data_IF_034361219109
#
_entry.id   IF_034361219109
#
_cell.length_a   1.000
_cell.length_b   1.000
_cell.length_c   1.000
_cell.angle_alpha   90.00
_cell.angle_beta   90.00
_cell.angle_gamma   90.00
#
_symmetry.space_group_name_H-M   'P 1'
#
loop_
_entity.id
_entity.type
_entity.pdbx_description
1 polymer ?
#
# COMPACT_ATOMS: atom_id res chain seq x y z
N UNK A 1 9.60 1.17 27.74
CA UNK A 1 9.05 -0.05 28.16
C UNK A 1 9.79 -1.29 26.97
N UNK A 2 9.98 -1.92 27.98
CA UNK A 2 10.71 -3.45 27.50
C UNK A 2 9.65 -3.71 26.83
N UNK A 3 9.32 -4.26 25.92
CA UNK A 3 8.33 -4.93 24.70
C UNK A 3 8.54 -6.10 25.11
N UNK A 4 7.22 -6.79 25.83
CA UNK A 4 7.02 -8.58 26.07
C UNK A 4 7.38 -9.32 24.66
N UNK A 5 8.39 -9.88 24.67
CA UNK A 5 8.77 -10.65 23.54
C UNK A 5 7.86 -11.78 23.30
N UNK A 6 6.71 -12.08 24.34
CA UNK A 6 6.50 -13.35 24.32
C UNK A 6 4.61 -13.85 24.04
N UNK A 7 4.57 -14.29 23.49
CA UNK A 7 3.17 -14.88 23.08
C UNK A 7 2.46 -16.12 23.79
N UNK A 8 0.98 -15.99 23.98
CA UNK A 8 0.79 -16.72 24.86
C UNK A 8 -0.45 -17.25 24.10
N UNK A 9 -0.52 -18.61 23.79
CA UNK A 9 -1.17 -19.49 23.13
C UNK A 9 -2.33 -20.11 23.78
N UNK A 10 -3.51 -19.39 23.37
CA UNK A 10 -4.71 -19.68 24.46
C UNK A 10 -5.52 -20.62 23.77
N UNK A 11 -6.00 -21.77 24.26
CA UNK A 11 -7.41 -22.84 24.71
C UNK A 11 -7.76 -22.53 25.78
N UNK A 12 -9.24 -22.29 26.25
CA UNK A 12 -9.35 -22.35 27.31
C UNK A 12 -8.66 -22.87 28.90
N UNK A 13 -8.53 -21.94 29.43
CA UNK A 13 -8.19 -21.26 30.72
C UNK A 13 -6.77 -22.37 31.23
N UNK A 14 -6.07 -22.50 30.72
CA UNK A 14 -5.19 -23.22 30.62
C UNK A 14 -3.72 -23.49 29.62
N UNK A 15 -2.50 -22.41 29.70
CA UNK A 15 -1.54 -22.00 28.81
C UNK A 15 -0.66 -22.85 29.31
N UNK A 16 0.16 -23.83 28.74
CA UNK A 16 0.53 -24.68 28.99
C UNK A 16 2.52 -24.46 28.44
N UNK A 17 2.48 -23.45 27.38
CA UNK A 17 3.79 -23.34 26.89
C UNK A 17 4.20 -22.04 26.76
N UNK A 18 5.17 -21.10 26.68
CA UNK A 18 5.66 -19.76 26.46
C UNK A 18 6.67 -19.69 24.78
N UNK A 19 5.68 -19.19 24.00
CA UNK A 19 6.76 -19.01 22.53
C UNK A 19 7.07 -18.17 22.94
N UNK A 20 8.60 -17.65 21.86
CA UNK A 20 9.46 -16.49 21.31
C UNK A 20 8.68 -16.00 20.46
N UNK A 21 8.47 -14.68 20.73
CA UNK A 21 7.56 -13.88 19.37
C UNK A 21 8.35 -12.84 19.85
N UNK A 22 9.36 -12.45 18.86
CA UNK A 22 10.09 -11.33 18.60
C UNK A 22 9.66 -9.77 17.56
N UNK A 23 9.78 -8.88 18.42
CA UNK A 23 9.07 -7.52 18.60
C UNK A 23 9.84 -6.58 18.59
N UNK A 24 10.06 -5.69 17.29
CA UNK A 24 10.70 -4.24 16.48
C UNK A 24 9.55 -3.20 16.47
N UNK A 25 9.32 -2.61 17.19
CA UNK A 25 8.88 -1.37 16.73
C UNK A 25 9.27 -0.11 17.90
N UNK A 26 8.87 0.59 17.20
CA UNK A 26 9.61 2.09 17.75
C UNK A 26 8.48 3.08 17.18
N UNK A 27 8.18 4.56 17.62
CA UNK A 27 7.55 5.78 17.53
C UNK A 27 8.28 6.84 17.67
N UNK A 28 8.73 7.99 16.56
CA UNK A 28 9.48 8.82 16.72
C UNK A 28 8.27 9.87 16.46
N UNK A 29 7.88 10.99 16.92
CA UNK A 29 7.30 11.85 16.51
C UNK A 29 8.36 13.10 17.07
N UNK A 30 8.44 14.63 16.27
CA UNK A 30 9.12 15.63 16.47
C UNK A 30 8.16 16.95 15.38
N UNK A 31 8.41 17.89 16.37
CA UNK A 31 7.59 18.97 15.92
C UNK A 31 8.24 20.56 16.31
N UNK A 32 9.05 20.70 15.36
CA UNK A 32 9.53 22.33 15.70
C UNK A 32 8.74 23.35 14.75
N UNK A 33 8.78 24.14 15.48
CA UNK A 33 8.30 25.53 15.41
C UNK A 33 8.72 26.97 15.23
N UNK A 34 8.97 27.38 14.56
CA UNK A 34 9.94 28.90 14.38
C UNK A 34 9.16 30.15 14.21
N UNK A 35 8.86 30.89 14.89
CA UNK A 35 8.01 32.03 14.70
C UNK A 35 8.96 33.32 13.86
N UNK A 36 8.72 33.89 12.96
CA UNK A 36 9.90 34.84 12.16
C UNK A 36 9.89 35.87 12.89
N UNK A 37 10.77 36.45 13.04
CA UNK A 37 11.28 38.15 13.80
C UNK A 37 9.69 38.83 13.73
N UNK A 38 9.63 40.06 14.16
CA UNK A 38 8.23 40.48 14.13
C UNK A 38 7.16 40.59 13.52
N UNK A 39 6.55 38.94 14.13
CA UNK A 39 5.53 37.93 14.32
C UNK A 39 5.17 38.01 12.43
N UNK A 40 6.04 37.82 11.47
CA UNK A 40 6.00 38.11 10.18
C UNK A 40 5.61 36.63 9.40
N UNK A 41 5.27 35.82 10.56
CA UNK A 41 5.11 34.22 10.21
C UNK A 41 5.17 33.28 10.88
N UNK A 42 5.45 32.14 10.46
CA UNK A 42 6.11 30.84 11.03
C UNK A 42 6.26 29.80 10.04
N UNK A 43 7.60 29.14 10.35
CA UNK A 43 8.12 28.17 10.24
C UNK A 43 7.57 26.34 10.77
N UNK A 44 7.32 25.95 10.17
CA UNK A 44 7.08 24.42 10.86
C UNK A 44 7.85 23.62 10.30
N UNK A 45 8.79 22.61 11.24
CA UNK A 45 9.09 21.38 10.55
C UNK A 45 8.31 20.00 11.57
N UNK A 46 7.76 18.82 10.56
CA UNK A 46 7.55 17.83 11.56
C UNK A 46 8.19 16.60 10.92
N UNK A 47 8.40 15.64 11.40
CA UNK A 47 8.86 14.53 11.51
C UNK A 47 7.75 13.09 12.14
N UNK A 48 7.07 12.18 11.80
CA UNK A 48 6.89 11.02 12.19
C UNK A 48 7.36 10.17 11.13
N UNK A 49 7.85 8.94 12.52
CA UNK A 49 8.08 8.04 12.30
C UNK A 49 7.44 6.77 12.78
N UNK A 50 6.81 5.85 12.27
CA UNK A 50 6.69 4.43 13.20
C UNK A 50 7.20 2.88 12.47
N UNK A 51 7.50 2.69 13.26
CA UNK A 51 7.65 0.89 12.70
C UNK A 51 7.51 0.15 13.40
N UNK A 52 6.63 -1.19 12.94
CA UNK A 52 6.53 -2.50 13.61
C UNK A 52 6.98 -3.63 13.32
N UNK A 53 8.28 -4.29 13.39
CA UNK A 53 8.48 -5.81 13.05
C UNK A 53 8.03 -7.22 14.21
N UNK A 54 7.22 -7.55 13.48
CA UNK A 54 6.90 -8.64 14.63
C UNK A 54 6.61 -10.13 13.81
N UNK A 55 6.49 -11.29 14.64
CA UNK A 55 6.63 -12.11 14.39
C UNK A 55 5.25 -12.81 14.57
N UNK A 56 3.90 -12.93 13.73
CA UNK A 56 2.77 -13.50 13.88
C UNK A 56 2.77 -14.92 14.84
N UNK A 57 1.72 -15.55 15.42
CA UNK A 57 1.64 -16.71 15.44
C UNK A 57 0.43 -17.28 15.39
N UNK A 58 -0.09 -18.23 14.57
CA UNK A 58 -0.92 -18.78 13.83
C UNK A 58 -1.35 -19.83 14.80
N UNK A 59 -3.24 -19.66 14.55
CA UNK A 59 -4.15 -20.72 15.67
C UNK A 59 -3.98 -22.01 15.07
N UNK A 60 -3.81 -21.97 13.29
CA UNK A 60 -4.01 -23.60 13.02
C UNK A 60 -2.99 -24.73 12.92
N UNK A 61 -2.33 -24.10 14.17
CA UNK A 61 -1.07 -25.04 14.16
C UNK A 61 -0.91 -26.23 15.59
N UNK A 62 -1.92 -26.26 16.26
CA UNK A 62 -2.57 -26.82 17.51
C UNK A 62 -3.36 -27.69 17.47
N UNK A 63 -3.90 -27.79 16.52
CA UNK A 63 -5.18 -29.29 16.47
C UNK A 63 -4.72 -30.01 15.26
N UNK A 64 -3.83 -29.60 14.07
CA UNK A 64 -3.99 -30.78 13.44
C UNK A 64 -2.99 -31.73 13.44
N UNK A 65 -2.93 -33.20 13.12
CA UNK A 65 -2.28 -34.61 13.74
C UNK A 65 -1.06 -34.40 13.12
N UNK A 66 -0.48 -33.24 12.01
CA UNK A 66 0.80 -33.73 11.34
C UNK A 66 1.58 -32.61 12.28
N UNK A 67 1.64 -32.79 13.66
CA UNK A 67 2.63 -31.55 14.24
C UNK A 67 3.83 -31.95 14.13
N UNK A 68 4.37 -32.43 13.38
CA UNK A 68 5.71 -32.91 13.34
C UNK A 68 6.72 -32.68 11.62
N UNK A 69 5.63 -32.03 10.46
CA UNK A 69 6.07 -31.92 9.41
C UNK A 69 5.95 -30.12 9.29
N UNK A 70 6.92 -29.69 9.67
CA UNK A 70 6.68 -28.26 9.51
C UNK A 70 7.34 -27.69 8.36
N UNK A 71 6.44 -27.69 7.30
CA UNK A 71 6.88 -27.14 6.08
C UNK A 71 5.47 -26.83 5.51
N UNK A 72 5.16 -25.78 5.32
CA UNK A 72 4.45 -24.79 4.41
C UNK A 72 4.38 -23.43 4.92
N UNK A 73 5.02 -22.42 5.39
CA UNK A 73 5.25 -21.32 5.97
C UNK A 73 5.35 -21.49 7.20
N UNK A 74 5.35 -22.08 7.96
CA UNK A 74 4.82 -22.55 9.56
C UNK A 74 4.79 -21.52 10.65
N UNK A 75 3.64 -20.50 10.56
CA UNK A 75 2.51 -21.04 9.83
C UNK A 75 1.72 -19.56 9.28
N UNK A 76 2.11 -18.89 8.53
CA UNK A 76 1.97 -17.94 7.51
C UNK A 76 1.88 -16.35 7.88
N UNK A 77 3.53 -15.70 7.23
CA UNK A 77 3.31 -14.69 7.00
C UNK A 77 4.11 -13.94 6.07
N UNK A 78 3.90 -12.83 5.26
CA UNK A 78 4.70 -12.16 4.19
C UNK A 78 3.64 -10.69 4.13
N UNK A 79 4.09 -9.71 5.04
CA UNK A 79 3.96 -8.29 4.84
C UNK A 79 4.61 -7.70 4.95
N UNK A 80 5.35 -6.73 4.21
CA UNK A 80 5.76 -5.74 4.22
C UNK A 80 5.48 -4.31 3.09
N UNK A 81 5.16 -3.18 4.50
CA UNK A 81 4.38 -1.91 4.33
C UNK A 81 5.48 -1.15 4.25
N UNK A 82 5.52 0.25 3.47
CA UNK A 82 6.45 1.10 3.36
C UNK A 82 5.54 2.43 3.32
N UNK A 83 5.52 3.46 3.55
CA UNK A 83 5.14 4.45 3.11
C UNK A 83 5.40 5.61 3.40
N UNK A 84 6.08 6.41 3.01
CA UNK A 84 6.46 8.05 3.35
C UNK A 84 5.30 8.78 2.23
N UNK A 85 5.27 10.16 3.22
CA UNK A 85 4.74 11.09 2.72
C UNK A 85 5.52 12.16 3.12
N UNK A 86 5.33 12.90 2.08
CA UNK A 86 6.32 14.28 1.83
C UNK A 86 5.93 15.13 1.70
N UNK A 87 5.33 16.48 2.81
CA UNK A 87 4.42 17.22 2.65
C UNK A 87 5.03 18.60 2.93
N UNK A 88 4.70 19.39 1.80
CA UNK A 88 5.16 20.99 1.90
C UNK A 88 3.58 21.69 1.87
N UNK A 89 3.46 22.70 2.55
CA UNK A 89 2.16 23.39 2.60
C UNK A 89 2.89 24.91 2.83
N UNK A 90 2.40 25.71 1.96
CA UNK A 90 3.08 27.35 2.11
C UNK A 90 1.61 28.33 1.97
N UNK A 91 1.33 29.20 3.01
CA UNK A 91 0.24 29.97 3.17
C UNK A 91 1.06 31.41 3.28
N UNK A 92 0.38 31.68 2.39
CA UNK A 92 0.48 33.70 2.31
C UNK A 92 -0.46 34.26 2.61
N UNK A 93 -0.68 34.97 3.72
CA UNK A 93 -1.76 36.19 3.96
C UNK A 93 -1.53 37.10 3.46
N UNK A 94 -1.81 38.27 2.17
CA UNK A 94 -1.40 39.36 1.85
C UNK A 94 -2.36 40.24 2.23
N UNK A 95 -1.99 40.69 3.63
CA UNK A 95 -2.28 41.74 4.67
C UNK A 95 -1.27 43.03 5.08
N UNK A 96 -2.02 43.88 5.31
CA UNK A 96 -0.85 44.99 5.96
C UNK A 96 0.23 44.48 6.64
N UNK A 97 0.32 43.35 7.56
CA UNK A 97 1.26 42.57 8.09
C UNK A 97 1.83 41.22 7.35
N UNK A 98 2.10 41.00 6.50
CA UNK A 98 2.32 40.15 5.29
C UNK A 98 2.49 38.80 6.88
N UNK A 99 1.43 37.59 6.69
CA UNK A 99 1.88 36.51 7.37
C UNK A 99 2.25 35.11 6.14
N UNK A 100 3.56 34.93 6.94
CA UNK A 100 3.95 34.10 5.67
C UNK A 100 3.90 32.56 6.93
N UNK A 101 2.95 31.66 6.14
CA UNK A 101 3.59 30.00 6.75
C UNK A 101 3.85 28.92 6.34
N UNK A 102 5.14 28.33 6.20
CA UNK A 102 5.69 27.32 5.63
C UNK A 102 5.54 25.95 6.63
N UNK A 103 4.82 24.87 6.19
CA UNK A 103 5.09 23.87 6.57
C UNK A 103 5.75 23.17 5.83
N UNK A 104 6.29 21.95 6.37
CA UNK A 104 7.32 21.16 5.60
C UNK A 104 7.18 19.54 6.57
N UNK A 105 7.21 18.61 6.33
CA UNK A 105 6.42 17.56 6.89
C UNK A 105 7.30 16.42 6.12
N UNK A 106 7.45 15.19 6.92
CA UNK A 106 7.21 13.96 6.63
C UNK A 106 7.00 12.89 7.73
N UNK A 107 5.83 11.72 6.74
CA UNK A 107 5.45 10.60 7.58
C UNK A 107 5.91 9.41 7.39
N UNK A 108 6.27 8.91 7.62
CA UNK A 108 7.02 7.12 7.57
C UNK A 108 6.23 6.63 8.11
N UNK A 109 5.63 5.40 7.40
CA UNK A 109 4.84 4.23 8.28
C UNK A 109 5.45 2.87 7.79
N UNK A 110 5.75 2.10 8.47
CA UNK A 110 6.42 0.82 8.42
C UNK A 110 5.93 -0.14 9.38
N UNK A 111 5.16 -1.04 8.22
CA UNK A 111 4.81 -2.81 8.85
C UNK A 111 5.35 -3.69 8.25
N UNK A 112 5.83 -4.51 9.22
CA UNK A 112 6.71 -5.88 8.63
C UNK A 112 5.89 -7.29 9.61
N UNK A 113 5.16 -7.75 8.89
CA UNK A 113 4.19 -9.09 9.65
C UNK A 113 4.72 -10.71 8.41
N UNK A 114 6.21 -10.98 9.04
CA UNK A 114 7.11 -11.55 8.10
C UNK A 114 8.00 -13.03 8.97
N UNK A 115 8.11 -13.90 8.61
CA UNK A 115 9.11 -15.20 8.78
C UNK A 115 10.27 -14.33 8.39
N UNK A 116 11.31 -14.53 8.91
CA UNK A 116 12.72 -13.80 8.97
C UNK A 116 13.26 -14.76 8.63
N UNK A 117 14.15 -14.40 7.56
CA UNK A 117 15.23 -15.38 7.15
C UNK A 117 16.88 -15.02 8.06
N UNK A 118 16.69 -15.83 9.06
CA UNK A 118 17.55 -15.42 10.48
C UNK A 118 18.92 -16.24 9.54
N UNK A 119 19.18 -17.09 8.51
CA UNK A 119 20.42 -17.66 8.05
C UNK A 119 21.06 -16.70 6.98
N UNK A 120 20.39 -15.73 6.49
CA UNK A 120 20.58 -14.30 5.77
C UNK A 120 20.95 -13.11 6.19
N UNK A 121 19.84 -13.14 7.57
CA UNK A 121 20.40 -11.80 8.74
C UNK A 121 21.71 -12.53 9.78
N UNK A 122 22.25 -13.57 9.47
CA UNK A 122 23.18 -13.66 10.16
C UNK A 122 24.56 -13.69 9.32
N UNK A 123 24.17 -14.26 8.16
CA UNK A 123 25.24 -13.78 7.40
C UNK A 123 25.49 -12.63 6.75
N UNK A 124 24.94 -11.46 7.16
CA UNK A 124 24.87 -9.82 6.70
C UNK A 124 24.83 -9.18 8.08
N UNK A 125 24.91 -9.69 8.98
CA UNK A 125 25.66 -8.80 10.16
C UNK A 125 24.02 -8.03 10.84
N UNK A 126 22.87 -8.35 10.45
CA UNK A 126 21.95 -7.47 10.22
C UNK A 126 21.98 -6.45 12.01
N UNK A 127 21.68 -5.73 11.45
CA UNK A 127 21.22 -4.82 12.57
C UNK A 127 20.35 -4.24 13.13
N UNK A 128 19.98 -4.23 14.65
CA UNK A 128 18.55 -4.16 15.16
C UNK A 128 17.90 -2.74 14.62
N UNK A 129 18.28 -2.04 14.07
CA UNK A 129 17.75 -0.89 13.18
C UNK A 129 17.69 -1.00 11.90
N UNK A 130 17.98 -1.94 11.40
CA UNK A 130 17.54 -2.74 9.86
C UNK A 130 15.99 -2.87 10.10
N UNK A 131 15.76 -3.44 8.31
CA UNK A 131 14.38 -4.05 8.37
C UNK A 131 14.61 -5.33 8.31
N UNK A 132 14.18 -6.53 8.93
CA UNK A 132 14.41 -7.43 8.58
C UNK A 132 14.07 -8.04 7.01
N UNK A 133 14.65 -9.41 7.47
CA UNK A 133 14.76 -9.93 5.78
C UNK A 133 13.40 -10.94 5.82
N UNK A 134 12.45 -11.09 4.77
CA UNK A 134 11.58 -12.19 4.55
C UNK A 134 12.01 -13.08 4.31
N UNK A 135 11.61 -14.41 4.09
CA UNK A 135 12.14 -15.83 3.65
C UNK A 135 11.42 -15.24 2.00
N UNK A 136 12.32 -15.63 1.07
CA UNK A 136 11.22 -15.21 -0.22
C UNK A 136 11.59 -14.21 -1.06
N UNK A 137 12.16 -13.16 -0.08
CA UNK A 137 12.20 -11.34 -0.25
C UNK A 137 13.20 -11.46 -1.32
N UNK A 138 13.96 -12.09 -1.60
CA UNK A 138 15.18 -12.06 -2.97
C UNK A 138 14.59 -12.39 -4.29
N UNK A 139 13.72 -12.86 -4.16
CA UNK A 139 12.55 -13.55 -5.82
C UNK A 139 11.56 -11.83 -5.95
N UNK A 140 11.69 -10.88 -5.03
CA UNK A 140 11.35 -9.46 -5.86
C UNK A 140 11.58 -8.74 -6.97
N UNK A 141 12.71 -8.59 -7.23
CA UNK A 141 13.21 -8.12 -8.14
C UNK A 141 12.84 -8.75 -9.54
N UNK A 142 12.88 -10.05 -9.22
CA UNK A 142 12.70 -11.24 -10.66
C UNK A 142 11.24 -10.70 -10.80
N UNK A 143 10.26 -10.54 -9.89
CA UNK A 143 8.72 -10.16 -10.23
C UNK A 143 8.76 -8.38 -10.83
N UNK A 144 9.14 -7.72 -10.16
CA UNK A 144 9.42 -6.61 -10.89
C UNK A 144 9.84 -5.99 -12.49
N UNK A 145 11.25 -6.70 -12.15
CA UNK A 145 11.83 -6.84 -13.30
C UNK A 145 11.74 -7.30 -14.80
N UNK A 146 11.58 -7.15 -15.83
CA UNK A 146 11.66 -8.05 -16.53
C UNK A 146 12.48 -8.51 -16.89
N UNK A 147 13.69 -7.34 -17.57
CA UNK A 147 14.86 -7.81 -17.73
C UNK A 147 15.85 -8.62 -16.97
N UNK A 148 15.31 -9.24 -15.96
CA UNK A 148 16.36 -9.85 -14.68
C UNK A 148 15.54 -11.11 -15.44
N UNK A 149 14.57 -11.59 -15.93
CA UNK A 149 13.42 -13.19 -16.02
C UNK A 149 14.37 -13.36 -17.80
N UNK A 150 14.82 -14.43 -17.53
CA UNK A 150 15.01 -15.44 -18.97
C UNK A 150 13.71 -15.10 -20.10
N UNK A 151 14.05 -15.15 -21.15
CA UNK A 151 12.94 -15.27 -22.38
C UNK A 151 12.06 -16.00 -21.77
N UNK A 152 12.25 -17.63 -21.32
CA UNK A 152 11.13 -18.67 -20.92
C UNK A 152 10.79 -18.14 -19.82
N UNK A 153 10.79 -17.57 -18.94
CA UNK A 153 10.90 -17.84 -17.48
C UNK A 153 9.87 -16.53 -16.91
N UNK A 154 8.51 -17.33 -16.60
CA UNK A 154 7.22 -16.76 -16.32
C UNK A 154 7.05 -16.15 -15.43
N UNK A 155 6.47 -15.15 -14.53
CA UNK A 155 5.99 -14.63 -13.02
C UNK A 155 5.43 -15.68 -12.51
N UNK A 156 4.93 -16.69 -12.75
CA UNK A 156 4.35 -18.11 -12.11
C UNK A 156 5.44 -18.76 -12.04
N UNK A 157 6.47 -19.16 -12.82
CA UNK A 157 7.81 -19.76 -12.46
C UNK A 157 8.33 -19.25 -11.33
N UNK A 158 8.40 -18.10 -10.89
CA UNK A 158 9.27 -17.53 -10.23
C UNK A 158 8.49 -17.30 -8.66
N UNK A 159 7.10 -17.14 -8.56
CA UNK A 159 6.59 -17.36 -7.71
C UNK A 159 6.47 -18.82 -7.07
N UNK A 160 6.25 -20.20 -7.93
CA UNK A 160 5.79 -21.08 -7.43
C UNK A 160 7.03 -21.62 -7.28
N UNK A 161 8.61 -21.42 -7.76
CA UNK A 161 9.77 -21.88 -7.24
C UNK A 161 10.00 -21.31 -6.03
N UNK A 162 10.00 -20.06 -5.92
CA UNK A 162 10.22 -19.47 -4.78
C UNK A 162 9.69 -19.60 -3.80
N UNK A 163 8.49 -20.10 -3.83
CA UNK A 163 7.65 -20.90 -2.77
C UNK A 163 7.91 -22.13 -2.46
N UNK A 164 8.27 -22.94 -3.15
CA UNK A 164 8.98 -24.38 -2.78
C UNK A 164 9.48 -24.95 -2.69
N UNK A 165 11.12 -23.75 -3.42
CA UNK A 165 12.34 -24.29 -2.24
C UNK A 165 11.98 -24.56 -0.78
N UNK A 166 11.24 -23.48 -0.26
CA UNK A 166 10.80 -23.45 1.21
C UNK A 166 10.19 -24.87 1.87
N UNK A 167 9.57 -25.41 1.10
CA UNK A 167 8.45 -26.04 1.57
C UNK A 167 8.81 -27.78 1.12
N UNK A 168 8.48 -28.40 1.99
CA UNK A 168 8.22 -30.16 1.46
C UNK A 168 6.35 -30.05 1.12
N UNK A 169 6.04 -30.83 0.05
CA UNK A 169 5.27 -31.30 -0.12
C UNK A 169 4.84 -32.50 0.13
N UNK A 170 2.94 -32.30 1.58
CA UNK A 170 2.98 -33.42 2.69
C UNK A 170 2.65 -34.69 1.53
N UNK A 171 2.41 -34.50 0.01
CA UNK A 171 1.95 -35.26 -0.63
C UNK A 171 3.03 -35.92 -1.40
N UNK A 172 3.99 -35.73 -1.75
CA UNK A 172 5.44 -35.96 -2.04
C UNK A 172 5.55 -35.27 -3.80
N UNK A 173 4.55 -34.69 -3.93
CA UNK A 173 4.76 -34.24 -4.73
C UNK A 173 6.01 -33.35 -6.07
N UNK A 174 5.75 -34.05 -7.04
CA UNK A 174 7.44 -32.71 -7.70
C UNK A 174 6.93 -31.78 -8.03
N UNK A 175 7.54 -30.65 -8.26
CA UNK A 175 7.69 -29.65 -8.90
C UNK A 175 6.57 -29.23 -10.20
N UNK A 176 7.03 -29.98 -11.06
CA UNK A 176 6.03 -30.08 -12.44
C UNK A 176 4.72 -30.25 -11.90
N UNK A 177 3.84 -31.08 -10.87
CA UNK A 177 3.21 -31.74 -10.79
C UNK A 177 2.35 -30.29 -9.86
N UNK A 178 3.07 -29.57 -9.15
CA UNK A 178 2.65 -28.01 -8.33
C UNK A 178 2.41 -27.19 -9.84
N UNK A 179 3.25 -27.12 -10.54
CA UNK A 179 3.16 -26.34 -12.14
C UNK A 179 2.06 -26.64 -12.79
N UNK A 180 1.71 -27.98 -13.05
CA UNK A 180 0.55 -28.51 -13.94
C UNK A 180 -0.75 -28.63 -13.46
N UNK A 181 -1.32 -28.76 -12.16
CA UNK A 181 -1.94 -29.40 -11.54
C UNK A 181 -3.11 -28.53 -12.10
N UNK A 182 -4.13 -28.40 -12.43
CA UNK A 182 -5.36 -27.64 -12.48
C UNK A 182 -6.31 -27.83 -11.28
N UNK A 183 -5.94 -28.25 -10.02
CA UNK A 183 -6.41 -28.23 -8.77
C UNK A 183 -5.77 -28.60 -7.50
N UNK A 184 -4.46 -27.42 -7.57
CA UNK A 184 -3.55 -27.63 -6.63
C UNK A 184 -3.85 -27.27 -4.86
N UNK A 185 -3.68 -28.58 -4.54
CA UNK A 185 -4.11 -28.92 -3.29
C UNK A 185 -5.06 -28.72 -2.95
N UNK A 186 -5.97 -29.96 -3.11
CA UNK A 186 -6.90 -30.65 -2.61
C UNK A 186 -7.05 -31.16 -1.08
N UNK A 187 -7.38 -31.02 0.07
CA UNK A 187 -7.57 -31.41 1.39
C UNK A 187 -6.88 -30.41 2.43
N UNK A 188 -7.07 -29.15 1.56
CA UNK A 188 -6.54 -28.36 3.32
C UNK A 188 -7.40 -26.85 3.30
N UNK A 189 -8.70 -27.07 2.59
CA UNK A 189 -9.67 -26.00 3.07
C UNK A 189 -10.72 -26.35 3.74
N UNK A 190 -10.62 -25.61 5.27
CA UNK A 190 -11.91 -25.07 6.02
C UNK A 190 -12.78 -24.55 5.36
N UNK A 191 -14.00 -24.89 5.54
CA UNK A 191 -15.42 -24.67 4.77
C UNK A 191 -16.12 -22.83 5.38
N UNK A 192 -14.94 -22.01 6.41
CA UNK A 192 -15.28 -20.85 6.75
C UNK A 192 -13.68 -20.13 7.24
N UNK A 193 -13.73 -18.86 6.98
CA UNK A 193 -12.57 -18.29 7.79
C UNK A 193 -11.02 -17.41 6.35
N UNK A 194 -11.31 -15.98 6.60
CA UNK A 194 -10.00 -16.08 5.94
C UNK A 194 -8.89 -15.62 6.39
N UNK A 195 -7.37 -16.40 5.63
CA UNK A 195 -6.04 -15.83 6.13
C UNK A 195 -5.14 -16.71 5.23
N UNK A 196 -4.94 -15.77 4.13
CA UNK A 196 -4.10 -16.00 3.07
C UNK A 196 -2.71 -14.66 2.39
N UNK A 197 -1.78 -15.30 1.79
CA UNK A 197 -0.85 -14.27 2.46
C UNK A 197 0.63 -14.23 1.45
N UNK A 198 1.17 -13.74 1.27
CA UNK A 198 2.46 -12.19 0.35
C UNK A 198 1.49 -11.32 0.32
N UNK A 199 2.43 -10.12 0.57
CA UNK A 199 2.06 -8.73 0.19
C UNK A 199 3.09 -7.88 0.45
N UNK A 200 3.79 -7.30 -0.68
CA UNK A 200 4.38 -6.03 -0.95
C UNK A 200 4.06 -4.32 -1.08
N UNK A 201 4.03 -3.45 -0.51
CA UNK A 201 3.73 -2.44 -0.37
C UNK A 201 4.53 -1.24 0.34
N UNK A 202 5.40 -0.55 -1.36
CA UNK A 202 6.60 0.60 -0.95
C UNK A 202 5.88 1.91 -1.78
N UNK A 203 5.04 2.45 -1.12
CA UNK A 203 4.33 3.96 -1.79
C UNK A 203 5.29 5.13 -1.14
N UNK A 204 5.44 6.15 -1.91
CA UNK A 204 6.01 7.93 -1.48
C UNK A 204 5.12 8.84 -1.89
N UNK A 205 4.60 9.81 -1.65
CA UNK A 205 3.51 10.25 -1.72
C UNK A 205 4.48 11.63 -1.60
N UNK A 206 4.08 12.79 -2.69
CA UNK A 206 4.95 14.08 -2.52
C UNK A 206 3.73 14.94 -2.77
N UNK A 207 3.56 15.55 -1.82
CA UNK A 207 1.93 16.40 -1.25
C UNK A 207 2.75 17.85 -1.62
N UNK A 208 2.47 19.03 -2.19
CA UNK A 208 2.32 20.11 -2.45
C UNK A 208 1.28 21.05 -2.19
N UNK A 209 0.93 21.99 -1.11
CA UNK A 209 0.09 22.90 -1.41
C UNK A 209 0.93 24.25 -1.23
N UNK A 210 -0.36 25.01 -1.87
CA UNK A 210 0.09 26.75 -1.84
C UNK A 210 -1.85 27.37 -1.73
N UNK A 211 -1.60 28.25 -0.83
CA UNK A 211 -2.72 28.68 -0.56
C UNK A 211 -2.25 30.62 -0.09
N UNK A 212 -2.65 31.19 -1.02
CA UNK A 212 -3.26 32.93 -0.89
C UNK A 212 -4.39 33.29 -0.44
N UNK A 213 -4.43 34.32 0.85
CA UNK A 213 -5.58 34.28 0.88
C UNK A 213 -5.29 36.11 1.43
N UNK A 214 -5.86 37.14 1.02
CA UNK A 214 -6.11 38.49 0.40
C UNK A 214 -7.71 39.08 1.21
N UNK A 215 -7.96 39.59 2.15
CA UNK A 215 -8.83 40.40 2.74
C UNK A 215 -8.91 41.93 2.18
N UNK A 216 -10.44 42.02 1.20
CA UNK A 216 -10.88 43.22 0.73
C UNK A 216 -11.45 43.79 1.21
N UNK A 217 -11.54 45.23 2.15
CA UNK A 217 -12.36 46.13 2.97
C UNK A 217 -11.81 45.07 4.43
N UNK A 218 -13.43 45.48 4.84
CA UNK A 218 -13.72 44.34 5.81
C UNK A 218 -14.45 43.29 6.40
N UNK A 219 -15.44 43.54 4.36
CA UNK A 219 -16.59 42.27 3.98
C UNK A 219 -15.86 41.08 3.87
N UNK A 220 -15.16 40.84 2.58
CA UNK A 220 -14.67 39.85 2.05
C UNK A 220 -13.54 39.33 2.22
N UNK A 221 -13.06 38.12 2.42
CA UNK A 221 -11.89 37.50 2.43
C UNK A 221 -11.91 36.42 1.10
N UNK A 222 -10.56 36.63 0.49
CA UNK A 222 -10.29 35.73 -0.75
C UNK A 222 -9.48 34.86 -0.39
N UNK A 223 -9.87 33.34 -0.48
CA UNK A 223 -8.61 32.54 -0.68
C UNK A 223 -8.56 31.73 -1.48
N UNK A 224 -7.43 31.26 -2.32
CA UNK A 224 -7.34 30.75 -3.47
C UNK A 224 -6.29 29.75 -3.44
N UNK A 225 -6.13 28.57 -4.04
CA UNK A 225 -4.70 28.07 -3.43
C UNK A 225 -5.05 26.63 -4.98
N UNK A 226 -3.59 26.02 -4.68
CA UNK A 226 -3.52 24.72 -5.47
C UNK A 226 -3.05 23.13 -4.70
N UNK A 227 -3.85 22.16 -4.80
CA UNK A 227 -2.89 21.07 -4.37
C UNK A 227 -2.67 20.61 -5.61
N UNK A 228 -1.35 19.82 -5.72
CA UNK A 228 -0.58 18.50 -6.18
C UNK A 228 -0.69 17.69 -5.05
N UNK A 229 -0.41 16.15 -5.81
CA UNK A 229 0.30 15.19 -5.03
C UNK A 229 0.63 14.37 -6.40
N UNK A 230 1.90 13.65 -6.53
CA UNK A 230 2.56 12.47 -7.09
C UNK A 230 2.01 11.90 -6.00
N UNK A 231 2.04 10.07 -6.73
CA UNK A 231 2.20 9.37 -5.90
C UNK A 231 3.16 8.50 -6.75
N UNK A 232 4.22 7.54 -5.99
CA UNK A 232 4.40 6.35 -6.36
C UNK A 232 3.78 5.23 -5.50
N UNK A 233 3.01 4.45 -6.03
CA UNK A 233 2.62 3.10 -5.92
C UNK A 233 3.10 1.93 -6.32
N UNK A 234 3.87 1.36 -5.86
CA UNK A 234 4.77 -0.19 -5.25
C UNK A 234 3.53 -1.05 -4.72
N UNK A 235 3.02 -2.20 -5.31
CA UNK A 235 2.51 -3.04 -5.07
C UNK A 235 2.45 -4.80 -5.40
N UNK A 236 2.86 -5.62 -4.75
CA UNK A 236 3.06 -7.04 -5.14
C UNK A 236 2.37 -7.63 -4.34
N UNK A 237 1.44 -8.38 -4.54
CA UNK A 237 -0.01 -9.25 -3.46
C UNK A 237 -0.30 -10.63 -4.02
N UNK A 238 -0.04 -11.71 -3.60
CA UNK A 238 -0.49 -12.68 -4.12
C UNK A 238 -0.99 -13.80 -3.24
N UNK A 239 -2.58 -14.14 -2.98
CA UNK A 239 -2.93 -14.95 -2.25
C UNK A 239 -3.46 -16.68 -2.46
N UNK A 240 -2.14 -17.26 -3.51
CA UNK A 240 -2.09 -18.60 -3.26
C UNK A 240 -2.47 -19.32 -4.11
N UNK A 241 -1.85 -20.29 -4.90
CA UNK A 241 -2.14 -20.76 -6.10
C UNK A 241 -3.20 -22.10 -6.69
N UNK A 242 -3.91 -22.41 -5.26
CA UNK A 242 -5.06 -23.59 -5.86
C UNK A 242 -6.70 -23.08 -6.83
N UNK A 243 -6.55 -22.16 -7.64
CA UNK A 243 -7.80 -22.41 -8.33
C UNK A 243 -7.41 -21.86 -9.54
N UNK A 244 -8.07 -22.31 -10.90
CA UNK A 244 -7.63 -21.97 -12.08
C UNK A 244 -7.23 -20.96 -12.52
N UNK A 245 -7.86 -19.88 -11.73
CA UNK A 245 -7.43 -18.37 -11.76
C UNK A 245 -6.41 -17.77 -10.89
N UNK A 246 -5.26 -18.31 -10.46
CA UNK A 246 -4.00 -17.66 -9.29
C UNK A 246 -3.98 -16.44 -9.47
N UNK A 247 -4.50 -15.73 -7.70
CA UNK A 247 -4.53 -14.08 -8.27
C UNK A 247 -3.03 -13.63 -7.31
N UNK A 248 -2.99 -12.79 -8.24
CA UNK A 248 -1.74 -11.60 -8.27
C UNK A 248 -1.92 -10.37 -8.50
N UNK A 249 -1.24 -9.47 -8.04
CA UNK A 249 -1.45 -7.61 -8.27
C UNK A 249 -0.38 -7.14 -7.88
N UNK A 250 -0.03 -6.73 -9.15
CA UNK A 250 1.19 -5.82 -9.04
C UNK A 250 1.11 -4.99 -10.00
N UNK A 251 1.26 -3.36 -8.52
CA UNK A 251 1.33 -2.19 -9.74
C UNK A 251 2.52 -1.14 -9.55
N UNK A 252 3.28 -1.06 -10.44
CA UNK A 252 4.39 0.49 -10.15
C UNK A 252 3.96 1.20 -11.22
N UNK A 253 3.12 2.40 -10.69
CA UNK A 253 2.49 3.46 -10.77
C UNK A 253 2.81 4.68 -10.75
N UNK A 254 2.84 5.86 -11.43
CA UNK A 254 3.02 6.61 -10.87
C UNK A 254 1.86 8.11 -10.90
N UNK A 255 0.85 7.68 -10.23
CA UNK A 255 -0.71 8.64 -10.70
C UNK A 255 -0.49 9.80 -9.87
N UNK A 256 -1.33 11.30 -10.46
CA UNK A 256 -1.25 12.33 -9.92
C UNK A 256 -2.41 12.98 -9.26
N UNK A 257 -2.67 13.74 -8.52
CA UNK A 257 -3.89 14.86 -8.73
C UNK A 257 -3.49 16.20 -8.54
N UNK A 258 -4.03 16.86 -9.18
CA UNK A 258 -4.27 18.23 -9.02
C UNK A 258 -5.07 19.23 -8.99
N UNK A 259 -5.33 20.19 -8.24
CA UNK A 259 -6.48 21.07 -7.83
C UNK A 259 -6.42 22.17 -7.74
N UNK A 260 -7.29 23.11 -7.81
CA UNK A 260 -6.91 24.65 -7.80
C UNK A 260 -8.79 25.06 -7.00
N UNK A 261 -8.78 26.06 -6.56
CA UNK A 261 -9.86 26.59 -6.07
C UNK A 261 -9.65 28.17 -5.33
N UNK A 262 -10.71 28.54 -5.36
CA UNK A 262 -11.25 29.88 -4.89
C UNK A 262 -12.45 30.11 -3.92
N UNK A 263 -12.44 30.23 -2.49
CA UNK A 263 -13.36 30.79 -1.99
C UNK A 263 -13.42 32.13 -1.73
N UNK A 264 -14.45 32.89 -1.26
CA UNK A 264 -15.19 33.91 -0.77
C UNK A 264 -15.18 33.86 0.29
N UNK A 265 -14.54 34.30 1.32
CA UNK A 265 -16.08 34.11 3.37
C UNK A 265 -15.98 35.81 3.22
N UNK A 266 -17.57 35.74 3.33
CA UNK A 266 -18.15 37.33 3.59
C UNK A 266 -18.71 37.06 4.75
N UNK A 267 -18.12 38.33 5.28
CA UNK A 267 -18.51 38.48 7.01
C UNK A 267 -19.57 40.16 7.05
N UNK A 268 -20.84 40.07 7.35
CA UNK A 268 -21.48 41.30 7.37
C UNK A 268 -22.70 41.31 8.37
N UNK A 269 -22.65 42.03 9.34
CA UNK A 269 -23.79 41.75 10.04
C UNK A 269 -24.39 40.97 10.92
N UNK A 270 -23.38 40.00 11.21
CA UNK A 270 -23.62 38.88 11.84
C UNK A 270 -23.96 37.29 11.12
N UNK A 271 -23.80 37.71 10.17
CA UNK A 271 -23.80 36.44 9.06
C UNK A 271 -22.55 36.60 8.45
N UNK A 272 -22.39 35.03 8.45
CA UNK A 272 -20.94 34.72 7.72
C UNK A 272 -21.16 33.59 6.41
N UNK A 273 -21.15 34.11 5.51
CA UNK A 273 -20.73 33.01 4.53
C UNK A 273 -19.48 32.58 3.59
N UNK A 274 -19.61 31.50 3.26
CA UNK A 274 -18.73 31.01 2.55
C UNK A 274 -18.80 30.12 1.29
N UNK A 275 -18.55 31.00 -0.11
CA UNK A 275 -18.58 29.95 -1.24
C UNK A 275 -17.57 30.13 -1.53
N UNK A 276 -17.64 29.39 -2.54
CA UNK A 276 -15.99 28.80 -3.38
C UNK A 276 -16.38 27.76 -4.23
N UNK A 277 -15.97 27.70 -4.90
CA UNK A 277 -15.30 26.65 -6.46
C UNK A 277 -14.44 25.82 -6.55
N UNK A 278 -14.25 24.70 -6.40
CA UNK A 278 -13.12 23.63 -6.54
C UNK A 278 -12.86 23.02 -7.97
N UNK A 279 -12.07 22.63 -8.74
CA UNK A 279 -11.74 22.26 -9.56
C UNK A 279 -10.38 20.93 -9.10
N UNK A 280 -11.09 19.36 -9.50
CA UNK A 280 -9.96 18.58 -9.49
C UNK A 280 -9.81 17.83 -10.46
N UNK A 281 -8.72 17.51 -10.85
CA UNK A 281 -8.03 16.92 -11.97
C UNK A 281 -7.26 15.50 -11.36
N UNK A 282 -7.08 13.83 -11.96
CA UNK A 282 -6.69 13.29 -11.73
C UNK A 282 -6.63 12.61 -12.50
N UNK A 283 -5.10 11.55 -12.63
CA UNK A 283 -4.46 10.84 -13.84
C UNK A 283 -3.80 9.75 -13.18
N UNK A 284 -4.47 8.63 -13.59
CA UNK A 284 -4.17 7.52 -12.89
C UNK A 284 -3.01 6.63 -13.47
N UNK A 285 -2.66 7.05 -14.39
CA UNK A 285 -1.55 6.79 -14.98
C UNK A 285 -1.62 5.29 -15.58
N UNK A 286 -3.09 5.08 -15.50
CA UNK A 286 -3.52 3.16 -15.48
C UNK A 286 -3.90 3.14 -16.46
N UNK A 287 -3.91 2.14 -17.47
CA UNK A 287 -5.07 1.62 -18.31
C UNK A 287 -5.89 0.90 -17.94
N UNK A 288 -7.50 1.48 -17.96
CA UNK A 288 -8.66 0.37 -17.46
C UNK A 288 -8.73 0.16 -18.84
N UNK A 289 -8.80 -1.69 -18.52
CA UNK A 289 -10.21 -1.54 -20.30
C UNK A 289 -10.91 -1.82 -19.79
N UNK A 290 -12.03 -0.73 -20.82
CA UNK A 290 -13.19 -0.61 -20.36
C UNK A 290 -13.45 -1.56 -21.53
N UNK A 291 -13.88 -2.47 -20.86
CA UNK A 291 -14.81 -3.78 -21.01
C UNK A 291 -16.05 -3.19 -21.71
N UNK A 292 -16.59 -2.58 -21.96
CA UNK A 292 -17.70 -1.85 -22.36
C UNK A 292 -18.30 -2.89 -22.53
N UNK A 293 -19.31 -3.58 -21.69
CA UNK A 293 -20.21 -4.97 -21.71
C UNK A 293 -21.56 -4.18 -21.73
N UNK A 294 -21.95 -3.86 -22.89
CA UNK A 294 -23.04 -3.67 -23.73
C UNK A 294 -24.00 -4.86 -23.84
N UNK A 295 -24.14 -5.17 -22.50
CA UNK A 295 -25.46 -6.08 -22.92
C UNK A 295 -26.77 -4.82 -23.41
N UNK A 296 -27.05 -4.34 -24.51
CA UNK A 296 -28.07 -4.32 -25.03
C UNK A 296 -28.88 -5.21 -25.16
N UNK A 297 -29.99 -4.79 -23.90
CA UNK A 297 -31.48 -5.70 -24.24
C UNK A 297 -32.08 -4.82 -24.92
N UNK A 298 -32.30 -4.81 -25.98
CA UNK A 298 -33.65 -4.57 -26.42
C UNK A 298 -34.45 -5.24 -27.54
N UNK A 299 -35.26 -5.58 -26.77
CA UNK A 299 -36.47 -6.41 -27.53
C UNK A 299 -37.03 -5.53 -28.76
N UNK A 300 -37.06 -6.37 -29.96
CA UNK A 300 -37.82 -5.97 -31.31
C UNK A 300 -37.40 -6.77 -32.53
N UNK A 301 -38.18 -7.15 -32.87
CA UNK A 301 -38.34 -8.36 -33.95
C UNK A 301 -38.52 -7.23 -34.92
N UNK A 302 -37.48 -7.27 -35.89
CA UNK A 302 -37.56 -7.46 -37.38
C UNK A 302 -35.96 -6.96 -38.06
N UNK A 303 -35.62 -7.98 -38.79
CA UNK A 303 -34.08 -8.03 -39.54
C UNK A 303 -34.05 -7.29 -40.78
N UNK A 304 -34.28 -5.88 -40.64
CA UNK A 304 -33.88 -4.86 -42.15
C UNK A 304 -34.21 -3.17 -41.65
N UNK A 305 -33.17 -2.56 -41.48
CA UNK A 305 -32.82 -1.90 -41.77
C UNK A 305 -31.56 -1.28 -40.92
N UNK A 306 -30.48 -0.16 -41.34
CA UNK A 306 -29.05 -0.40 -41.34
C UNK A 306 -28.55 0.26 -39.73
N UNK A 307 -27.35 -0.29 -39.31
CA UNK A 307 -26.66 0.62 -38.21
C UNK A 307 -25.25 0.96 -38.84
N UNK A 308 -24.97 2.14 -38.38
CA UNK A 308 -23.93 2.96 -39.18
C UNK A 308 -23.12 2.39 -38.09
N UNK A 309 -21.76 2.07 -38.76
CA UNK A 309 -20.36 1.24 -38.17
C UNK A 309 -20.02 3.09 -38.01
N UNK A 310 -19.39 3.42 -36.48
CA UNK A 310 -17.95 4.09 -36.04
C UNK A 310 -17.12 3.49 -35.62
N UNK A 311 -16.43 3.35 -36.67
CA UNK A 311 -14.79 2.99 -36.46
C UNK A 311 -13.51 4.10 -34.89
N UNK A 312 -13.00 3.12 -34.02
CA UNK A 312 -12.35 3.97 -33.49
C UNK A 312 -10.97 4.43 -33.92
N UNK A 313 -10.96 5.59 -34.29
CA UNK A 313 -9.61 6.24 -34.61
C UNK A 313 -8.33 5.71 -33.62
N UNK A 314 -7.58 5.24 -33.90
CA UNK A 314 -6.07 5.17 -32.80
C UNK A 314 -5.48 6.66 -33.12
N UNK A 315 -4.65 7.06 -32.06
CA UNK A 315 -3.92 7.96 -31.58
C UNK A 315 -2.88 7.35 -30.74
N UNK A 316 -1.95 6.76 -30.79
CA UNK A 316 -0.45 6.55 -29.85
C UNK A 316 0.43 7.78 -30.04
N UNK A 317 1.70 7.98 -29.33
CA UNK A 317 2.18 7.15 -28.75
C UNK A 317 2.16 7.82 -27.11
#
# INVERSE_FOLDING_TARGET
EYMNTDSYSYAGHHSLHKVPAPRNEYRFQGRMSYLLPNAKGKLTASAFNERRQYIPYGWGSVTSPYRYNRKYFANRPMEKRKNWIYSGTFNYMATAQTLLSLKVGTTKYERFRTNRDYDWEEENDLQWYEDWRAVGEQYIPLLLDENLRGPDVTIRDVLVDSLIQFHTEPTNRDVEAIRNSPYQLEGRHFTAGSERIWTYQNNNDYQGRFDITHSVGKVHEFKTGFDYTQYHIRMYQNTLPHDANPFYDIYDKTPFKLAGYVQDKMDFEGIIARVGLRFDYFDAKAFTLLLAAYWLFLAGDRPDEAAFQLWPLLADP
#
